data_IF_204376340327
#
_entry.id   IF_204376340327
#
_cell.length_a   1.000
_cell.length_b   1.000
_cell.length_c   1.000
_cell.angle_alpha   90.00
_cell.angle_beta   90.00
_cell.angle_gamma   90.00
#
_symmetry.space_group_name_H-M   'P 1'
#
loop_
_entity.id
_entity.type
_entity.pdbx_description
1 polymer ?
#
# COMPACT_ATOMS: atom_id res chain seq x y z
N UNK A 1 -15.43 -10.84 -6.36
CA UNK A 1 -15.83 -9.18 -6.66
C UNK A 1 -17.07 -9.19 -7.25
N UNK A 2 -17.04 -9.87 -8.73
CA UNK A 2 -18.05 -10.14 -9.48
C UNK A 2 -19.45 -10.57 -8.91
N UNK A 3 -19.32 -11.87 -7.60
CA UNK A 3 -20.52 -11.88 -7.37
C UNK A 3 -21.30 -11.26 -6.04
N UNK A 4 -20.47 -10.35 -5.53
CA UNK A 4 -20.65 -9.22 -5.01
C UNK A 4 -21.34 -8.00 -5.41
N UNK A 5 -20.66 -7.57 -6.49
CA UNK A 5 -21.47 -6.74 -7.41
C UNK A 5 -22.64 -7.30 -8.26
N UNK A 6 -23.16 -8.49 -8.58
CA UNK A 6 -24.45 -9.25 -8.71
C UNK A 6 -25.35 -9.27 -7.51
N UNK A 7 -24.80 -9.36 -6.21
CA UNK A 7 -25.91 -9.35 -5.23
C UNK A 7 -25.78 -7.94 -4.78
N UNK A 8 -25.34 -7.04 -4.79
CA UNK A 8 -25.78 -5.36 -4.88
C UNK A 8 -26.67 -4.60 -6.11
N UNK A 9 -26.94 -5.63 -6.88
CA UNK A 9 -27.86 -5.24 -7.97
C UNK A 9 -27.08 -4.10 -9.37
N UNK A 10 -27.23 -3.27 -8.89
CA UNK A 10 -27.24 -1.61 -9.34
C UNK A 10 -25.73 -1.23 -10.02
N UNK A 11 -24.76 -2.10 -9.66
CA UNK A 11 -23.39 -1.84 -10.01
C UNK A 11 -23.00 -2.01 -11.75
N UNK A 12 -22.69 -0.91 -12.02
CA UNK A 12 -21.73 -0.43 -13.59
C UNK A 12 -21.21 -1.70 -13.51
N UNK A 13 -21.52 -2.59 -15.02
CA UNK A 13 -20.49 -4.04 -15.17
C UNK A 13 -19.29 -3.13 -15.80
N UNK A 14 -19.20 -2.16 -16.25
CA UNK A 14 -18.16 -1.55 -16.80
C UNK A 14 -16.97 -1.21 -15.58
N UNK A 15 -17.79 -0.33 -14.28
CA UNK A 15 -16.65 0.40 -13.41
C UNK A 15 -16.18 -1.24 -12.92
N UNK A 16 -17.02 -2.14 -12.80
CA UNK A 16 -16.45 -3.62 -12.15
C UNK A 16 -15.12 -3.62 -13.10
N UNK A 17 -15.56 -4.11 -14.33
CA UNK A 17 -14.76 -4.43 -15.11
C UNK A 17 -12.89 -3.41 -15.02
N UNK A 18 -13.36 -2.16 -14.35
CA UNK A 18 -12.15 -1.09 -14.48
C UNK A 18 -11.10 -1.11 -12.89
N UNK A 19 -12.39 -1.78 -11.90
CA UNK A 19 -11.56 -2.20 -10.53
C UNK A 19 -10.80 -3.75 -10.53
N UNK A 20 -11.57 -4.38 -11.59
CA UNK A 20 -10.47 -5.68 -11.32
C UNK A 20 -9.55 -5.48 -11.89
N UNK A 21 -8.74 -4.70 -13.46
CA UNK A 21 -8.12 -4.04 -13.76
C UNK A 21 -6.95 -3.30 -12.78
N UNK A 22 -7.85 -2.72 -11.73
CA UNK A 22 -7.06 -2.04 -10.60
C UNK A 22 -6.41 -2.66 -9.65
N UNK A 23 -6.94 -4.16 -9.06
CA UNK A 23 -6.48 -4.67 -8.66
C UNK A 23 -5.75 -5.63 -9.00
N UNK A 24 -5.80 -6.19 -10.08
CA UNK A 24 -4.48 -7.11 -10.69
C UNK A 24 -3.59 -6.14 -10.82
N UNK A 25 -3.53 -4.96 -11.48
CA UNK A 25 -2.52 -4.23 -12.18
C UNK A 25 -1.72 -3.31 -11.93
N UNK A 26 -2.31 -2.44 -10.52
CA UNK A 26 -1.45 -1.67 -9.80
C UNK A 26 -0.31 -1.51 -9.27
N UNK A 27 0.12 -2.56 -8.75
CA UNK A 27 1.76 -3.06 -9.08
C UNK A 27 2.53 -2.61 -10.36
N UNK A 28 3.03 -1.70 -10.17
CA UNK A 28 3.41 -0.53 -11.86
C UNK A 28 4.40 -1.96 -12.29
N UNK A 29 5.30 -2.57 -11.40
CA UNK A 29 6.41 -3.45 -12.75
C UNK A 29 6.03 -4.93 -12.49
N UNK A 30 6.63 -5.59 -13.25
CA UNK A 30 6.04 -7.19 -13.35
C UNK A 30 6.92 -7.45 -12.36
N UNK A 31 8.38 -7.42 -12.11
CA UNK A 31 8.87 -7.30 -10.76
C UNK A 31 8.27 -7.60 -9.15
N UNK A 32 7.05 -6.88 -9.44
CA UNK A 32 6.52 -6.80 -8.34
C UNK A 32 5.21 -7.74 -8.17
N UNK A 33 4.98 -8.55 -9.22
CA UNK A 33 4.45 -9.39 -9.21
C UNK A 33 3.09 -9.33 -10.06
N UNK A 34 2.61 -8.39 -11.37
CA UNK A 34 1.93 -7.63 -12.17
C UNK A 34 1.90 -8.55 -13.78
N UNK A 35 0.75 -9.15 -12.79
CA UNK A 35 0.94 -10.06 -14.36
C UNK A 35 0.75 -9.09 -16.08
N UNK A 36 0.03 -8.17 -15.96
CA UNK A 36 0.34 -6.94 -17.06
C UNK A 36 0.50 -5.34 -16.59
N UNK A 37 0.92 -4.73 -17.10
CA UNK A 37 1.55 -3.23 -17.18
C UNK A 37 0.04 -2.60 -17.19
N UNK A 38 -0.07 -2.08 -15.91
CA UNK A 38 -1.15 -1.04 -15.76
C UNK A 38 -1.73 0.04 -16.99
N UNK A 39 -3.03 -0.08 -17.68
CA UNK A 39 -3.54 0.30 -18.71
C UNK A 39 -4.61 1.42 -18.75
N UNK A 40 -4.65 2.07 -17.28
CA UNK A 40 -5.51 3.19 -17.07
C UNK A 40 -4.83 4.13 -15.93
N UNK A 41 -5.39 5.85 -15.83
CA UNK A 41 -4.20 6.66 -14.55
C UNK A 41 -4.60 6.16 -13.78
N UNK A 42 -6.03 5.51 -13.31
CA UNK A 42 -6.29 5.20 -11.36
C UNK A 42 -4.95 4.23 -10.90
N UNK A 43 -4.67 3.62 -11.96
CA UNK A 43 -3.50 2.46 -10.98
C UNK A 43 -2.70 3.30 -10.66
N UNK A 44 -1.81 4.49 -10.90
CA UNK A 44 -0.91 4.88 -10.49
C UNK A 44 -1.19 5.63 -9.18
N UNK A 45 -2.29 6.21 -8.98
CA UNK A 45 -2.78 7.17 -7.78
C UNK A 45 -2.83 5.07 -6.80
N UNK A 46 -3.43 4.47 -6.81
CA UNK A 46 -3.27 3.60 -6.24
C UNK A 46 -2.01 2.81 -6.11
N UNK A 47 -1.40 2.73 -6.88
CA UNK A 47 -0.02 2.35 -6.34
C UNK A 47 0.40 2.87 -5.44
N UNK A 48 0.90 4.40 -5.70
CA UNK A 48 1.43 4.95 -4.47
C UNK A 48 0.84 5.30 -3.14
N UNK A 49 -0.55 4.79 -3.05
CA UNK A 49 -1.24 4.94 -1.82
C UNK A 49 -0.88 3.72 -1.88
N UNK A 50 -0.51 2.54 -1.99
CA UNK A 50 -0.54 1.15 -1.44
C UNK A 50 1.01 1.28 -0.45
N UNK A 51 2.04 1.89 -1.60
CA UNK A 51 3.49 1.37 -1.40
C UNK A 51 3.78 2.69 0.03
N UNK A 52 2.72 3.62 -0.06
CA UNK A 52 3.21 4.65 0.88
C UNK A 52 2.54 4.13 1.98
N UNK A 53 1.48 3.44 2.22
CA UNK A 53 0.50 3.12 3.61
C UNK A 53 1.60 1.54 3.69
N UNK A 54 2.05 1.38 3.09
CA UNK A 54 3.16 -0.18 3.62
C UNK A 54 4.21 0.65 4.29
N UNK A 55 5.19 1.41 3.49
CA UNK A 55 6.23 2.10 4.17
C UNK A 55 5.52 2.95 5.38
N UNK A 56 4.40 3.41 5.41
CA UNK A 56 4.24 4.34 6.33
C UNK A 56 4.29 3.10 7.90
N UNK A 57 3.41 1.90 7.74
CA UNK A 57 3.34 0.93 8.76
C UNK A 57 4.46 0.74 9.31
N UNK A 58 5.46 0.64 8.33
CA UNK A 58 7.08 -0.26 9.06
C UNK A 58 7.63 0.82 9.60
N UNK A 59 7.15 2.72 9.44
CA UNK A 59 7.76 3.58 10.17
C UNK A 59 7.54 3.73 11.61
N UNK A 60 6.37 2.97 11.13
CA UNK A 60 4.87 3.41 12.85
C UNK A 60 5.30 1.76 13.36
N UNK A 61 5.50 1.04 13.11
CA UNK A 61 5.56 -0.20 14.08
C UNK A 61 7.47 -0.06 14.33
N UNK A 62 8.31 0.70 13.62
CA UNK A 62 9.46 0.48 14.33
C UNK A 62 9.41 1.36 15.50
N UNK A 63 8.69 2.57 15.29
CA UNK A 63 8.54 3.67 16.34
C UNK A 63 7.93 2.74 17.48
N UNK A 64 6.69 2.14 17.67
CA UNK A 64 5.94 1.32 18.57
C UNK A 64 6.77 0.22 18.74
N UNK A 65 7.47 -0.24 18.33
CA UNK A 65 8.72 -1.75 18.92
C UNK A 65 9.50 -1.29 19.65
N UNK A 66 10.14 -0.48 19.68
CA UNK A 66 11.65 0.45 20.06
C UNK A 66 11.13 1.05 21.66
N UNK A 67 11.72 0.28 22.79
CA UNK A 67 11.38 0.67 24.00
C UNK A 67 12.59 1.41 24.85
N UNK A 68 13.65 1.56 23.88
CA UNK A 68 14.74 2.00 24.17
C UNK A 68 14.99 3.23 24.67
N UNK A 69 15.59 3.40 25.98
CA UNK A 69 15.81 4.77 26.04
C UNK A 69 16.70 6.04 24.95
N UNK A 70 16.39 6.95 24.96
CA UNK A 70 16.82 7.89 24.03
C UNK A 70 16.25 8.50 23.02
N UNK A 71 16.39 9.57 22.34
CA UNK A 71 15.06 9.97 21.62
C UNK A 71 15.23 9.48 20.16
N UNK A 72 16.50 8.43 19.84
CA UNK A 72 16.36 7.48 18.66
C UNK A 72 15.56 6.02 19.05
N UNK A 73 15.18 5.50 17.70
CA UNK A 73 15.54 3.87 17.66
C UNK A 73 16.07 3.34 17.53
N UNK A 74 17.00 2.42 17.75
CA UNK A 74 17.93 1.33 17.20
C UNK A 74 17.63 1.19 15.64
N UNK A 75 18.98 0.96 15.19
CA UNK A 75 18.62 1.32 13.39
C UNK A 75 17.34 -0.45 12.59
N UNK A 76 16.23 0.08 12.19
CA UNK A 76 16.04 -1.23 11.50
C UNK A 76 16.75 -1.69 10.72
N UNK A 77 16.41 -3.47 10.05
CA UNK A 77 17.20 -3.23 8.77
C UNK A 77 16.79 -3.35 7.76
N UNK A 78 15.42 -2.93 7.69
CA UNK A 78 14.78 -3.11 6.23
C UNK A 78 14.81 -1.35 6.38
N UNK A 79 14.28 -0.76 6.81
CA UNK A 79 14.75 1.30 6.71
C UNK A 79 15.70 1.64 7.11
N UNK A 80 17.02 1.07 7.18
CA UNK A 80 18.52 1.38 7.51
C UNK A 80 18.88 2.44 7.76
N UNK A 81 17.94 2.78 9.06
CA UNK A 81 18.36 4.22 9.82
C UNK A 81 17.25 4.13 11.04
N UNK A 82 17.62 5.15 11.61
CA UNK A 82 17.37 5.68 13.30
C UNK A 82 16.04 6.64 13.08
N UNK A 83 15.00 6.01 13.95
CA UNK A 83 13.85 7.10 13.65
C UNK A 83 14.24 7.88 15.01
N UNK A 84 13.79 9.21 14.70
CA UNK A 84 13.43 9.93 15.74
C UNK A 84 12.09 9.80 16.94
N UNK A 85 11.92 9.37 17.89
CA UNK A 85 10.82 8.96 19.01
C UNK A 85 10.05 10.18 19.30
N UNK A 86 10.71 11.71 18.95
CA UNK A 86 9.65 13.00 20.17
C UNK A 86 8.87 13.05 19.15
N UNK A 87 8.37 12.58 18.04
CA UNK A 87 7.05 12.78 18.01
C UNK A 87 5.96 12.60 18.52
N UNK A 88 5.51 13.15 19.63
CA UNK A 88 4.53 12.62 20.60
C UNK A 88 3.23 12.87 19.15
N UNK A 89 2.74 12.23 18.58
CA UNK A 89 1.61 11.65 17.65
C UNK A 89 0.49 11.56 18.90
#
# INVERSE_FOLDING_TARGET
MRDTARELGDVNPDLVQLLEHIVMTHLALPEWGSPKLPLIPECLIVHHADDLDAKLEMYARCLMKDKEPGDFTASDPVLKRHLYKGRKV
#
